data_IF_800070118665
#
_entry.id   IF_800070118665
#
_cell.length_a   1.000
_cell.length_b   1.000
_cell.length_c   1.000
_cell.angle_alpha   90.00
_cell.angle_beta   90.00
_cell.angle_gamma   90.00
#
_symmetry.space_group_name_H-M   'P 1'
#
loop_
_entity.id
_entity.type
_entity.pdbx_description
1 polymer ?
#
# COMPACT_ATOMS: atom_id res chain seq x y z
N UNK A 1 -9.98 -6.19 61.49
CA UNK A 1 -10.68 -6.23 60.45
C UNK A 1 -11.02 -5.40 59.35
N UNK A 2 -9.99 -5.33 58.69
CA UNK A 2 -9.08 -4.39 57.54
C UNK A 2 -8.15 -4.98 56.35
N UNK A 3 -8.09 -6.54 56.50
CA UNK A 3 -7.19 -7.31 55.43
C UNK A 3 -8.62 -7.05 53.88
N UNK A 4 -9.62 -7.21 54.35
CA UNK A 4 -10.28 -7.52 52.90
C UNK A 4 -10.80 -5.57 52.22
N UNK A 5 -10.23 -4.91 52.71
CA UNK A 5 -10.49 -3.03 52.14
C UNK A 5 -9.20 -3.45 51.52
N UNK A 6 -7.80 -3.33 52.02
CA UNK A 6 -6.61 -3.46 50.90
C UNK A 6 -6.36 -4.22 49.76
N UNK A 7 -7.24 -5.53 50.15
CA UNK A 7 -7.20 -6.19 48.57
C UNK A 7 -7.70 -5.73 47.57
N UNK A 8 -9.18 -5.08 48.32
CA UNK A 8 -10.27 -4.51 47.03
C UNK A 8 -9.62 -3.00 46.75
N UNK A 9 -8.92 -2.57 47.06
CA UNK A 9 -8.14 -1.51 46.74
C UNK A 9 -6.98 -1.67 45.75
N UNK A 10 -6.00 -3.10 45.93
CA UNK A 10 -5.06 -3.35 45.45
C UNK A 10 -5.30 -3.54 43.98
N UNK A 11 -6.58 -4.16 43.91
CA UNK A 11 -7.37 -5.09 42.63
C UNK A 11 -8.02 -4.20 41.55
N UNK A 12 -8.36 -2.42 42.33
CA UNK A 12 -8.91 -1.54 41.69
C UNK A 12 -7.35 -0.76 41.13
N UNK A 13 -6.58 -0.83 42.09
CA UNK A 13 -5.35 -0.49 41.51
C UNK A 13 -4.63 -0.94 40.13
N UNK A 14 -4.68 -2.42 39.93
CA UNK A 14 -4.32 -3.28 39.15
C UNK A 14 -4.83 -3.00 37.93
N UNK A 15 -6.20 -3.11 38.05
CA UNK A 15 -7.66 -2.46 37.04
C UNK A 15 -6.98 -1.25 35.93
N UNK A 16 -6.53 -0.38 36.99
CA UNK A 16 -6.35 1.17 36.11
C UNK A 16 -4.99 1.52 35.59
N UNK A 17 -4.37 0.20 36.25
CA UNK A 17 -2.80 0.33 35.20
C UNK A 17 -2.99 -0.35 34.28
N UNK A 18 -3.71 -1.04 33.75
CA UNK A 18 -4.02 -2.13 32.83
C UNK A 18 -4.83 -1.52 31.55
N UNK A 19 -5.52 -0.16 31.46
CA UNK A 19 -6.34 0.99 30.98
C UNK A 19 -5.46 1.95 30.36
N UNK A 20 -4.12 1.98 31.45
CA UNK A 20 -3.30 3.30 30.79
C UNK A 20 -2.42 2.26 29.61
N UNK A 21 -2.03 1.31 29.24
CA UNK A 21 -1.00 0.59 28.13
C UNK A 21 -2.37 0.23 27.24
N UNK A 22 -3.66 0.40 26.98
CA UNK A 22 -4.32 0.25 25.77
C UNK A 22 -4.03 1.40 25.11
N UNK A 23 -4.07 2.66 25.90
CA UNK A 23 -3.91 4.10 25.14
C UNK A 23 -2.57 4.12 24.07
N UNK A 24 -1.74 3.50 24.46
CA UNK A 24 -0.06 3.82 24.50
C UNK A 24 0.52 2.63 23.60
N UNK A 25 -0.70 2.41 22.77
CA UNK A 25 -0.33 2.22 21.11
C UNK A 25 -0.37 3.68 20.26
N UNK A 26 1.20 4.51 20.64
CA UNK A 26 1.42 5.35 19.47
C UNK A 26 1.35 5.14 17.98
N UNK A 27 1.02 5.31 17.18
CA UNK A 27 1.27 4.93 15.49
C UNK A 27 2.48 4.69 15.24
N UNK A 28 3.68 3.42 15.60
CA UNK A 28 4.37 3.68 14.65
C UNK A 28 3.74 3.21 13.72
N UNK A 29 4.42 4.83 12.49
CA UNK A 29 4.22 4.89 10.83
C UNK A 29 4.72 3.80 10.47
N UNK A 30 4.37 2.49 10.43
CA UNK A 30 5.09 1.34 9.69
C UNK A 30 4.50 1.89 8.58
N UNK A 31 5.80 1.96 7.39
CA UNK A 31 5.35 1.91 5.98
C UNK A 31 4.74 0.88 5.53
N UNK A 32 3.28 1.37 4.62
CA UNK A 32 2.34 0.86 4.57
C UNK A 32 2.94 -0.02 3.47
N UNK A 33 2.20 -1.29 4.04
CA UNK A 33 2.41 -2.96 3.19
C UNK A 33 2.74 -2.72 1.39
N UNK A 34 1.51 -2.00 0.49
CA UNK A 34 1.51 -1.79 -0.57
C UNK A 34 2.82 -1.17 -1.12
N UNK A 35 3.49 -0.39 -0.44
CA UNK A 35 4.66 0.37 -0.62
C UNK A 35 6.22 -0.21 -0.36
N UNK A 36 5.89 -1.46 0.08
CA UNK A 36 7.11 -2.76 0.73
C UNK A 36 7.21 -3.83 -0.37
N UNK A 37 6.01 -4.08 -0.95
CA UNK A 37 5.31 -5.00 -1.75
C UNK A 37 5.84 -4.60 -3.67
N UNK A 38 5.90 -3.16 -3.67
CA UNK A 38 6.03 -2.72 -5.07
C UNK A 38 7.38 -2.81 -5.38
N UNK A 39 8.43 -3.60 -4.53
CA UNK A 39 9.72 -3.61 -4.27
C UNK A 39 9.97 -4.98 -3.99
N UNK A 40 9.30 -5.95 -3.67
CA UNK A 40 9.55 -7.11 -3.54
C UNK A 40 9.12 -8.43 -4.81
N UNK A 41 10.36 -8.53 -5.47
CA UNK A 41 10.14 -9.61 -6.16
C UNK A 41 9.22 -10.66 -6.35
N UNK A 42 8.92 -11.26 -5.19
CA UNK A 42 7.92 -12.19 -4.95
C UNK A 42 6.24 -12.14 -4.72
N UNK A 43 5.95 -10.42 -4.57
CA UNK A 43 4.92 -10.03 -3.96
C UNK A 43 3.78 -10.17 -4.87
N UNK A 44 3.21 -11.19 -5.26
CA UNK A 44 1.50 -10.76 -6.15
C UNK A 44 0.86 -9.73 -6.24
N UNK A 45 0.98 -9.99 -7.28
CA UNK A 45 0.13 -8.58 -8.04
C UNK A 45 -1.21 -8.00 -7.32
N UNK A 46 -1.86 -9.19 -7.47
CA UNK A 46 -3.43 -8.96 -6.79
C UNK A 46 -3.22 -9.02 -5.65
N UNK A 47 -3.18 -9.09 -4.45
CA UNK A 47 -2.09 -8.96 -3.21
C UNK A 47 -1.97 -7.57 -2.95
N UNK A 48 -0.83 -7.07 -3.92
CA UNK A 48 -0.57 -5.73 -3.98
C UNK A 48 -1.48 -4.53 -4.35
N UNK A 49 -2.35 -4.48 -5.03
CA UNK A 49 -3.18 -3.87 -5.53
C UNK A 49 -4.62 -4.04 -4.41
N UNK A 50 -4.35 -4.86 -3.68
CA UNK A 50 -5.69 -5.42 -2.46
C UNK A 50 -5.06 -4.44 -1.34
N UNK A 51 -3.89 -4.60 -1.20
CA UNK A 51 -3.19 -4.07 0.10
C UNK A 51 -3.38 -2.30 -0.12
N UNK A 52 -3.24 -1.95 -1.94
CA UNK A 52 -2.97 -0.49 -1.85
C UNK A 52 -4.35 -0.25 -1.84
N UNK A 53 -5.43 -0.54 -2.23
CA UNK A 53 -7.00 -0.03 -1.94
C UNK A 53 -7.48 -0.07 -1.11
N UNK A 54 -6.85 -1.43 0.10
CA UNK A 54 -7.60 -1.50 1.07
C UNK A 54 -7.25 0.08 2.11
N UNK A 55 -5.90 0.48 1.92
CA UNK A 55 -4.72 1.65 1.53
C UNK A 55 -5.62 2.82 1.91
N UNK A 56 -6.05 3.24 0.60
CA UNK A 56 -6.93 4.23 0.38
C UNK A 56 -8.25 4.39 -0.15
N UNK A 57 -8.97 3.38 0.46
CA UNK A 57 -10.43 3.46 0.99
C UNK A 57 -11.01 4.07 1.40
N UNK A 58 -10.58 4.62 2.32
CA UNK A 58 -11.30 6.07 3.37
C UNK A 58 -9.99 7.09 2.79
N UNK A 59 -9.55 7.16 2.47
CA UNK A 59 -8.33 8.17 2.08
C UNK A 59 -8.59 9.13 0.69
N UNK A 60 -8.68 10.78 0.72
CA UNK A 60 -8.18 10.98 -0.65
C UNK A 60 -7.05 11.05 -1.86
N UNK A 61 -7.24 10.56 -2.65
CA UNK A 61 -6.35 10.09 -3.62
C UNK A 61 -5.56 11.80 -4.11
N UNK A 62 -4.21 11.52 -4.14
CA UNK A 62 -3.33 12.43 -5.05
C UNK A 62 -4.11 12.58 -6.45
N UNK A 63 -3.88 13.28 -6.73
CA UNK A 63 -4.16 13.96 -8.36
C UNK A 63 -2.97 13.46 -8.83
N UNK A 64 -3.01 13.05 -10.27
CA UNK A 64 -2.62 12.54 -11.33
C UNK A 64 -2.79 13.83 -12.17
N UNK A 65 -1.09 13.87 -13.09
CA UNK A 65 -0.75 15.15 -14.06
C UNK A 65 -1.78 15.02 -15.18
N UNK A 66 -2.61 13.87 -15.29
CA UNK A 66 -3.18 13.69 -17.05
C UNK A 66 -4.61 14.49 -16.35
N UNK A 67 -5.06 14.53 -15.33
CA UNK A 67 -6.49 14.98 -14.99
C UNK A 67 -6.54 16.06 -14.92
N UNK A 68 -5.40 16.92 -14.45
CA UNK A 68 -5.15 18.35 -14.83
C UNK A 68 -5.46 19.00 -16.00
N UNK A 69 -5.03 18.28 -16.68
CA UNK A 69 -4.73 18.63 -18.35
C UNK A 69 -5.97 19.66 -19.06
N UNK A 70 -6.99 19.11 -18.70
CA UNK A 70 -8.59 19.21 -19.17
C UNK A 70 -8.85 21.07 -18.52
N UNK A 71 -8.39 21.16 -17.56
CA UNK A 71 -9.04 22.82 -17.05
C UNK A 71 -7.80 23.41 -16.25
N UNK A 72 -6.28 23.23 -16.80
CA UNK A 72 -5.27 23.65 -16.34
C UNK A 72 -4.97 24.74 -15.25
N UNK A 73 -6.05 26.43 -15.11
CA UNK A 73 -5.84 27.07 -14.09
C UNK A 73 -6.52 26.94 -12.60
N UNK A 74 -8.06 26.59 -13.19
CA UNK A 74 -8.51 26.68 -11.99
C UNK A 74 -8.23 25.43 -11.23
N UNK A 75 -7.84 23.84 -11.28
CA UNK A 75 -7.52 22.96 -10.74
C UNK A 75 -6.17 23.17 -10.35
N UNK A 76 -5.10 23.61 -10.97
CA UNK A 76 -3.79 24.11 -10.55
C UNK A 76 -4.17 24.80 -9.29
N UNK A 77 -4.55 26.54 -9.19
CA UNK A 77 -5.19 27.24 -7.54
C UNK A 77 -5.75 25.83 -6.93
N UNK A 78 -6.52 25.47 -6.88
CA UNK A 78 -7.07 24.33 -5.91
C UNK A 78 -6.24 23.30 -5.85
N UNK A 79 -5.22 23.01 -6.34
CA UNK A 79 -4.36 21.74 -5.64
C UNK A 79 -3.32 22.64 -5.04
N UNK A 80 -2.64 23.75 -5.83
CA UNK A 80 -1.74 24.26 -4.97
C UNK A 80 -1.97 24.89 -3.28
N UNK A 81 -3.19 25.10 -3.11
CA UNK A 81 -3.65 25.17 -2.07
C UNK A 81 -3.52 24.29 -1.23
N UNK A 82 -3.74 23.06 -1.26
CA UNK A 82 -3.94 21.97 -0.81
C UNK A 82 -3.00 21.28 0.02
N UNK A 83 -3.04 21.15 0.91
CA UNK A 83 -2.04 19.49 1.73
C UNK A 83 -1.90 18.76 0.71
N UNK A 84 -0.43 18.37 0.09
CA UNK A 84 -0.12 16.73 -0.19
C UNK A 84 -0.18 15.95 0.97
N UNK A 85 -1.33 14.47 -0.25
CA UNK A 85 -1.90 13.42 0.84
C UNK A 85 -0.23 12.96 1.19
N UNK A 86 -0.21 12.61 2.73
CA UNK A 86 1.08 10.89 2.85
C UNK A 86 1.05 10.14 1.49
N UNK A 87 2.45 9.97 1.18
CA UNK A 87 2.69 9.17 0.56
C UNK A 87 2.03 9.45 -1.20
N UNK A 88 1.93 10.67 -1.33
CA UNK A 88 1.34 10.82 -3.13
C UNK A 88 2.44 10.42 -3.82
N UNK A 89 4.19 10.51 -3.65
CA UNK A 89 4.93 10.18 -4.25
C UNK A 89 4.80 8.43 -4.91
N UNK A 90 4.85 7.64 -3.61
CA UNK A 90 4.89 6.38 -3.80
C UNK A 90 3.77 5.98 -4.62
N UNK A 91 2.45 6.73 -4.46
CA UNK A 91 1.28 6.54 -5.17
C UNK A 91 1.15 6.96 -6.65
N UNK A 92 1.74 7.50 -7.00
CA UNK A 92 2.50 8.00 -8.52
C UNK A 92 3.31 6.59 -8.74
N UNK A 93 4.29 6.01 -7.92
CA UNK A 93 4.89 4.89 -8.07
C UNK A 93 4.47 3.80 -8.14
N UNK A 94 2.91 3.28 -7.58
CA UNK A 94 1.92 2.64 -7.59
C UNK A 94 1.42 2.30 -8.71
N UNK A 95 0.94 3.22 -9.53
CA UNK A 95 0.09 3.77 -10.71
C UNK A 95 1.01 3.32 -11.82
N UNK A 96 2.17 3.98 -11.96
CA UNK A 96 3.11 3.43 -13.01
C UNK A 96 3.41 2.02 -12.66
N UNK A 97 3.80 1.04 -11.79
CA UNK A 97 4.08 -0.02 -11.55
C UNK A 97 3.41 -0.95 -12.15
N UNK A 98 1.66 -0.66 -11.62
CA UNK A 98 0.35 -1.55 -11.71
C UNK A 98 0.44 -1.30 -13.38
N UNK A 99 0.52 -0.64 -14.19
CA UNK A 99 0.23 -0.06 -15.60
C UNK A 99 1.97 -1.42 -15.96
N UNK A 100 2.68 -0.82 -15.80
CA UNK A 100 3.93 -1.75 -16.29
C UNK A 100 4.18 -3.23 -15.80
N UNK A 101 3.45 -3.28 -14.79
CA UNK A 101 3.58 -4.91 -14.25
C UNK A 101 2.12 -5.54 -15.21
N UNK A 102 1.06 -5.26 -14.76
CA UNK A 102 -0.02 -6.06 -15.58
C UNK A 102 0.33 -7.03 -16.71
N UNK A 103 0.59 -6.23 -17.77
CA UNK A 103 0.64 -7.12 -19.14
C UNK A 103 1.91 -8.05 -19.00
N UNK A 104 2.59 -8.48 -17.49
CA UNK A 104 3.73 -9.97 -17.16
C UNK A 104 2.45 -10.33 -15.73
N UNK A 105 1.60 -10.01 -15.74
CA UNK A 105 0.45 -10.81 -14.37
C UNK A 105 -0.05 -12.03 -14.95
N UNK A 106 0.44 -12.86 -14.39
CA UNK A 106 -0.54 -14.74 -14.42
C UNK A 106 -1.77 -14.73 -13.95
N UNK A 107 -2.35 -15.76 -14.40
CA UNK A 107 -4.24 -15.87 -14.25
C UNK A 107 -4.48 -15.65 -12.31
N UNK A 108 -2.87 -16.50 -11.44
CA UNK A 108 -2.74 -16.79 -10.00
C UNK A 108 -2.31 -15.24 -9.56
N UNK A 109 -1.90 -14.26 -10.37
CA UNK A 109 -1.38 -13.14 -10.10
C UNK A 109 0.17 -12.67 -9.87
N UNK A 110 1.00 -14.03 -10.25
CA UNK A 110 2.36 -14.03 -10.15
C UNK A 110 2.84 -13.10 -11.29
N UNK A 111 4.00 -12.61 -11.51
CA UNK A 111 4.51 -11.48 -11.91
C UNK A 111 5.49 -12.30 -12.69
N UNK A 112 5.44 -12.17 -13.89
CA UNK A 112 6.57 -12.67 -14.60
C UNK A 112 7.77 -12.41 -14.54
N UNK A 113 8.87 -13.16 -14.13
CA UNK A 113 10.45 -12.94 -14.31
C UNK A 113 10.80 -12.24 -15.28
N UNK A 114 11.93 -11.42 -15.34
CA UNK A 114 12.81 -10.99 -16.31
C UNK A 114 13.23 -11.92 -17.36
N UNK A 115 13.38 -13.59 -16.73
CA UNK A 115 14.79 -14.13 -17.34
C UNK A 115 13.20 -14.81 -18.03
N UNK A 116 12.16 -15.74 -17.27
CA UNK A 116 11.14 -16.19 -17.79
C UNK A 116 10.53 -15.65 -18.99
N UNK A 117 10.06 -14.17 -19.07
CA UNK A 117 9.61 -13.12 -20.42
C UNK A 117 10.83 -13.12 -21.75
N UNK A 118 12.21 -13.56 -21.16
CA UNK A 118 12.90 -14.05 -22.34
C UNK A 118 12.83 -15.03 -23.03
N UNK A 119 12.87 -16.16 -22.14
CA UNK A 119 12.26 -17.30 -22.79
C UNK A 119 10.84 -17.47 -23.61
N UNK A 120 10.05 -16.94 -23.02
CA UNK A 120 8.87 -16.59 -23.77
C UNK A 120 9.15 -16.16 -25.28
N UNK A 121 10.29 -15.11 -24.88
CA UNK A 121 9.88 -14.04 -26.38
C UNK A 121 11.05 -15.45 -27.48
N UNK A 122 12.04 -16.23 -26.72
CA UNK A 122 13.21 -16.69 -27.33
C UNK A 122 12.45 -17.94 -28.38
N UNK A 123 11.38 -18.71 -27.25
CA UNK A 123 10.39 -19.53 -27.84
C UNK A 123 9.43 -19.33 -28.75
N UNK A 124 9.06 -17.97 -28.68
CA UNK A 124 8.42 -17.27 -29.95
C UNK A 124 9.20 -17.42 -31.25
N UNK A 125 10.12 -16.81 -31.40
CA UNK A 125 10.86 -16.52 -32.14
C UNK A 125 11.55 -17.92 -32.79
N UNK A 126 11.83 -18.55 -32.12
CA UNK A 126 12.08 -19.91 -32.64
C UNK A 126 11.21 -20.78 -33.87
N UNK A 127 9.85 -20.32 -33.04
CA UNK A 127 8.95 -21.31 -33.98
C UNK A 127 8.57 -20.26 -35.24
N UNK A 128 8.12 -18.67 -35.12
CA UNK A 128 8.23 -18.05 -36.36
C UNK A 128 9.96 -18.55 -37.49
N UNK A 129 10.44 -18.93 -37.29
CA UNK A 129 12.32 -19.46 -37.96
C UNK A 129 11.84 -20.63 -38.48
N UNK A 130 11.06 -21.30 -38.09
CA UNK A 130 10.66 -23.05 -38.03
C UNK A 130 9.45 -22.99 -39.28
N UNK A 131 8.49 -22.54 -39.34
CA UNK A 131 7.29 -22.05 -39.97
C UNK A 131 7.99 -21.48 -41.20
#
# INVERSE_FOLDING_TARGET
MNFFKISKALFIFLFLFAFQMTLAQGETSEIPQWIKMMDDPNASYYQTVKSFEDYWKDREKPVEENEIFRDKEAKIRKYKNKETPKYAFEYKKFMNWRKKTFPFVQDDGRILTKDERMEIWEKERRNRNKN
#
